data_IF_421622858293
#
_entry.id   IF_421622858293
#
_cell.length_a   1.000
_cell.length_b   1.000
_cell.length_c   1.000
_cell.angle_alpha   90.00
_cell.angle_beta   90.00
_cell.angle_gamma   90.00
#
_symmetry.space_group_name_H-M   'P 1'
#
loop_
_entity.id
_entity.type
_entity.pdbx_description
1 polymer ?
#
# COMPACT_ATOMS: atom_id res chain seq x y z
N UNK A 1 28.97 4.68 3.74
CA UNK A 1 28.78 4.63 2.59
C UNK A 1 27.55 3.78 2.22
N UNK A 2 26.82 4.60 2.19
CA UNK A 2 25.57 3.69 1.78
C UNK A 2 25.42 2.69 0.70
N UNK A 3 24.85 1.52 0.74
CA UNK A 3 24.59 0.46 0.29
C UNK A 3 23.66 1.20 -0.56
N UNK A 4 23.81 0.84 -2.18
CA UNK A 4 22.68 0.73 -3.18
C UNK A 4 21.62 -0.43 -2.45
N UNK A 5 20.34 0.22 -1.91
CA UNK A 5 19.17 -0.65 -2.01
C UNK A 5 19.22 -1.49 -3.10
N UNK A 6 19.02 -3.03 -2.78
CA UNK A 6 18.79 -3.86 -4.36
C UNK A 6 17.30 -3.59 -4.84
N UNK A 7 17.04 -2.79 -5.94
CA UNK A 7 16.24 -2.70 -6.91
C UNK A 7 15.69 -4.05 -7.23
N UNK A 8 14.91 -4.84 -6.67
CA UNK A 8 14.45 -6.29 -6.68
C UNK A 8 14.05 -6.03 -8.46
N UNK A 9 13.85 -7.14 -8.77
CA UNK A 9 13.35 -7.27 -10.80
C UNK A 9 12.03 -6.13 -11.24
N UNK A 10 12.33 -5.39 -11.93
CA UNK A 10 11.61 -4.65 -12.27
C UNK A 10 10.71 -5.52 -13.12
N UNK A 11 8.98 -5.35 -12.74
CA UNK A 11 8.31 -5.93 -13.57
C UNK A 11 8.07 -5.49 -15.38
N UNK A 12 9.59 -5.62 -15.92
CA UNK A 12 9.66 -5.17 -17.07
C UNK A 12 8.84 -5.21 -18.24
N UNK A 13 8.14 -5.84 -18.81
CA UNK A 13 7.35 -6.15 -19.84
C UNK A 13 5.59 -5.10 -19.42
N UNK A 14 5.25 -4.60 -18.34
CA UNK A 14 4.13 -4.53 -17.75
C UNK A 14 3.85 -3.54 -16.62
N UNK A 15 5.05 -2.97 -16.53
CA UNK A 15 5.34 -1.91 -15.81
C UNK A 15 4.96 -0.40 -16.76
N UNK A 16 3.79 0.64 -16.32
CA UNK A 16 3.96 1.99 -17.44
C UNK A 16 4.61 2.87 -16.13
N UNK A 17 4.91 2.75 -15.24
CA UNK A 17 5.48 3.70 -13.82
C UNK A 17 6.73 3.75 -13.26
N UNK A 18 7.67 2.85 -13.97
CA UNK A 18 9.33 2.91 -13.79
C UNK A 18 9.66 2.63 -12.45
N UNK A 19 7.53 2.81 -11.66
CA UNK A 19 8.37 2.14 -9.99
C UNK A 19 7.82 0.66 -9.18
N UNK A 20 7.34 0.18 -10.17
CA UNK A 20 7.09 -1.38 -10.01
C UNK A 20 8.14 -2.16 -9.64
N UNK A 21 7.96 -3.06 -8.48
CA UNK A 21 8.81 -4.41 -8.71
C UNK A 21 7.98 -5.65 -8.84
N UNK A 22 8.42 -6.67 -9.39
CA UNK A 22 7.49 -8.25 -8.97
C UNK A 22 7.39 -8.50 -7.51
N UNK A 23 6.31 -8.97 -7.07
CA UNK A 23 6.13 -8.79 -5.64
C UNK A 23 6.02 -10.63 -5.44
N UNK A 24 5.84 -10.78 -4.10
CA UNK A 24 5.74 -12.31 -3.94
C UNK A 24 4.68 -12.94 -4.84
N UNK A 25 3.94 -12.76 -5.22
CA UNK A 25 2.72 -13.17 -5.56
C UNK A 25 2.28 -12.16 -7.00
N UNK A 26 2.11 -13.24 -8.36
CA UNK A 26 1.76 -12.33 -9.48
C UNK A 26 0.62 -11.95 -9.41
N UNK A 27 -0.35 -11.97 -8.36
CA UNK A 27 -1.48 -11.05 -8.21
C UNK A 27 -1.14 -9.48 -7.29
N UNK A 28 0.09 -9.69 -6.93
CA UNK A 28 0.21 -8.30 -6.44
C UNK A 28 1.58 -7.61 -7.27
N UNK A 29 1.61 -8.30 -8.36
CA UNK A 29 2.63 -7.63 -9.61
C UNK A 29 1.81 -6.94 -10.33
N UNK A 30 1.48 -6.13 -9.94
CA UNK A 30 0.53 -5.00 -10.76
C UNK A 30 0.93 -3.62 -10.49
N UNK A 31 0.93 -2.55 -12.22
CA UNK A 31 1.28 -1.44 -11.92
C UNK A 31 0.07 -0.71 -11.68
N UNK A 32 0.34 0.68 -11.43
CA UNK A 32 -0.89 1.49 -11.20
C UNK A 32 -1.62 1.74 -11.99
N UNK A 33 -0.91 1.97 -13.18
CA UNK A 33 -2.00 2.08 -14.83
C UNK A 33 -2.87 1.16 -14.94
N UNK A 34 -2.94 -0.45 -14.58
CA UNK A 34 -3.64 -0.93 -14.60
C UNK A 34 -5.16 -1.00 -13.96
N UNK A 35 -5.05 0.08 -13.00
CA UNK A 35 -6.68 0.05 -12.90
C UNK A 35 -7.04 1.75 -13.06
N UNK A 36 -7.87 1.62 -13.28
CA UNK A 36 -9.26 2.66 -14.02
C UNK A 36 -8.90 4.08 -12.99
N UNK A 37 -9.45 3.52 -12.25
CA UNK A 37 -9.99 3.85 -10.93
C UNK A 37 -8.20 4.78 -10.55
N UNK A 38 -7.27 4.07 -10.24
CA UNK A 38 -5.63 4.59 -9.93
C UNK A 38 -5.60 5.80 -10.85
N UNK A 39 -5.51 5.54 -12.15
CA UNK A 39 -5.55 6.59 -13.20
C UNK A 39 -6.24 7.56 -13.27
N UNK A 40 -7.11 7.59 -12.79
CA UNK A 40 -8.24 8.84 -12.37
C UNK A 40 -7.82 9.87 -10.95
N UNK A 41 -7.00 9.03 -10.31
CA UNK A 41 -6.41 9.28 -9.04
C UNK A 41 -5.20 10.47 -9.47
N UNK A 42 -4.24 9.66 -10.63
CA UNK A 42 -3.57 10.13 -11.34
C UNK A 42 -2.97 11.75 -11.49
N UNK A 43 -4.05 11.86 -12.49
CA UNK A 43 -4.70 12.83 -13.17
C UNK A 43 -3.18 12.50 -14.16
N UNK A 44 -2.49 13.38 -14.22
CA UNK A 44 -1.36 13.75 -15.23
C UNK A 44 -0.14 13.31 -15.13
N UNK A 45 0.44 12.71 -13.30
CA UNK A 45 1.17 11.84 -12.95
C UNK A 45 1.50 10.64 -13.46
N UNK A 46 2.76 10.39 -13.77
CA UNK A 46 3.10 9.08 -13.90
C UNK A 46 3.27 7.85 -13.28
N UNK A 47 3.12 8.40 -12.16
CA UNK A 47 2.90 7.03 -11.20
C UNK A 47 1.94 7.78 -9.83
N UNK A 48 0.98 6.45 -9.38
CA UNK A 48 0.31 7.09 -8.08
C UNK A 48 1.29 7.15 -6.78
N UNK A 49 2.53 7.22 -6.65
CA UNK A 49 3.69 7.46 -5.75
C UNK A 49 4.30 9.03 -5.85
N UNK A 50 3.83 9.39 -6.94
CA UNK A 50 4.23 10.64 -7.05
C UNK A 50 2.99 12.21 -7.17
N UNK A 51 1.93 11.54 -7.13
CA UNK A 51 0.49 12.27 -6.24
C UNK A 51 0.51 11.92 -5.15
N UNK A 52 0.50 14.22 -4.86
CA UNK A 52 0.64 14.40 -3.37
C UNK A 52 -0.45 14.12 -2.46
N UNK A 53 -1.84 13.69 -3.25
CA UNK A 53 -2.95 12.88 -2.32
C UNK A 53 -2.38 11.44 -1.95
N UNK A 54 -1.49 10.81 -2.75
CA UNK A 54 -0.70 9.18 -2.22
C UNK A 54 -0.32 9.88 -0.83
N UNK A 55 0.84 10.76 -1.01
CA UNK A 55 1.72 10.81 0.17
C UNK A 55 1.38 11.18 0.88
N UNK A 56 -0.03 12.79 1.11
CA UNK A 56 -0.62 13.10 2.58
C UNK A 56 -1.64 11.60 3.15
N UNK A 57 -2.03 10.69 2.53
CA UNK A 57 -3.42 9.39 2.73
C UNK A 57 -2.64 8.54 3.31
N UNK A 58 -1.15 7.88 2.92
CA UNK A 58 -0.54 6.91 2.64
C UNK A 58 0.40 7.49 3.55
N UNK A 59 1.61 8.06 3.85
CA UNK A 59 2.90 7.84 3.90
C UNK A 59 2.81 9.23 5.16
N UNK A 60 2.01 9.87 5.34
CA UNK A 60 2.34 10.95 6.24
C UNK A 60 1.93 10.54 7.72
N UNK A 61 2.78 10.47 8.33
CA UNK A 61 2.74 10.55 9.93
C UNK A 61 2.02 11.30 10.71
N UNK A 62 1.87 12.16 10.11
CA UNK A 62 1.04 13.22 10.96
C UNK A 62 -0.90 12.82 10.72
N UNK A 63 -1.16 12.23 9.75
CA UNK A 63 -2.48 11.58 9.12
C UNK A 63 -2.65 10.36 9.69
N UNK A 64 -2.12 9.42 9.50
CA UNK A 64 -2.09 7.98 9.91
C UNK A 64 -2.01 8.02 11.43
N UNK A 65 -1.77 8.81 12.51
CA UNK A 65 -2.63 8.40 14.12
C UNK A 65 -4.03 9.54 13.89
N UNK A 66 -4.69 9.93 13.36
CA UNK A 66 -5.75 10.03 12.91
C UNK A 66 -6.75 8.65 12.70
N UNK A 67 -6.27 8.04 11.08
CA UNK A 67 -6.76 7.30 10.74
C UNK A 67 -6.75 6.09 11.73
N UNK A 68 -5.66 6.07 12.80
CA UNK A 68 -5.92 5.01 13.87
C UNK A 68 -7.07 5.20 14.62
N UNK A 69 -7.49 6.13 15.04
CA UNK A 69 -8.29 6.49 15.76
C UNK A 69 -9.83 5.89 15.04
N UNK A 70 -9.71 6.46 13.57
CA UNK A 70 -11.14 6.20 12.98
C UNK A 70 -11.57 4.59 12.82
N UNK A 71 -9.77 3.64 12.71
CA UNK A 71 -10.28 2.29 12.80
C UNK A 71 -10.39 1.72 13.97
N UNK A 72 -10.42 2.25 15.14
CA UNK A 72 -10.06 2.11 16.63
C UNK A 72 -11.68 1.98 16.92
N UNK A 73 -12.67 3.32 16.15
CA UNK A 73 -13.85 3.39 16.47
C UNK A 73 -14.77 2.28 15.96
N UNK A 74 -14.16 2.11 14.61
CA UNK A 74 -15.40 1.17 13.87
C UNK A 74 -14.79 -0.25 14.03
N UNK A 75 -13.65 -0.91 14.62
CA UNK A 75 -12.86 -2.55 14.92
C UNK A 75 -12.87 -2.80 15.48
N UNK A 76 -12.59 -1.64 17.07
CA UNK A 76 -11.33 -2.34 18.08
C UNK A 76 -10.17 -1.39 17.51
N UNK A 77 -9.50 -1.30 18.91
CA UNK A 77 -8.01 -0.83 18.93
C UNK A 77 -7.34 -2.06 18.56
N UNK A 78 -6.48 -1.46 17.85
CA UNK A 78 -5.23 -2.51 17.76
C UNK A 78 -4.64 -2.91 19.26
N UNK A 79 -4.18 -3.81 19.55
CA UNK A 79 -3.39 -4.56 20.85
C UNK A 79 -2.43 -3.87 21.21
N UNK A 80 -1.75 -3.90 22.67
CA UNK A 80 -0.99 -2.83 23.14
C UNK A 80 0.38 -3.66 22.42
N UNK A 81 0.12 -4.98 22.67
CA UNK A 81 1.96 -5.47 21.62
C UNK A 81 2.19 -4.97 20.26
N UNK A 82 0.86 -4.72 19.70
CA UNK A 82 0.89 -4.45 17.56
C UNK A 82 2.79 -3.45 17.62
N UNK A 83 3.01 -3.89 16.65
CA UNK A 83 4.47 -2.76 16.65
C UNK A 83 3.80 -1.85 15.67
N UNK A 84 4.39 -0.43 16.08
CA UNK A 84 3.68 0.24 15.52
C UNK A 84 3.77 0.69 13.94
N UNK A 85 5.06 0.24 13.33
CA UNK A 85 5.31 0.11 12.05
C UNK A 85 4.30 -0.83 11.29
N UNK A 86 3.48 -2.21 11.50
CA UNK A 86 2.80 -3.05 11.33
C UNK A 86 1.24 -1.94 11.25
N UNK A 87 1.28 -2.04 12.05
CA UNK A 87 -0.45 -0.60 12.50
C UNK A 87 -0.27 0.42 11.28
N UNK A 88 0.59 1.27 11.52
CA UNK A 88 1.05 2.37 10.13
C UNK A 88 0.43 1.68 9.05
N UNK A 89 1.45 0.59 8.30
CA UNK A 89 1.58 -0.17 7.37
C UNK A 89 -0.19 -0.54 6.58
N UNK A 90 -0.60 -1.41 8.05
CA UNK A 90 -1.94 -2.08 7.51
C UNK A 90 -2.93 -0.57 7.42
N UNK A 91 -2.89 1.05 8.01
CA UNK A 91 -3.76 1.69 8.05
C UNK A 91 -3.04 2.35 6.81
N UNK A 92 -2.34 2.91 5.81
CA UNK A 92 -2.10 3.12 4.90
C UNK A 92 -2.45 2.11 3.71
N UNK A 93 -2.50 0.85 4.05
CA UNK A 93 -3.12 0.17 2.83
C UNK A 93 -4.42 0.28 2.91
N UNK A 94 -5.17 0.31 3.74
CA UNK A 94 -6.29 0.82 3.78
C UNK A 94 -6.61 2.10 3.82
N UNK A 95 -5.56 2.79 4.15
CA UNK A 95 -6.47 4.46 3.52
C UNK A 95 -6.16 4.49 1.44
N UNK A 96 -5.53 3.65 1.17
CA UNK A 96 -4.81 3.46 -0.41
C UNK A 96 -6.24 3.03 -0.84
N UNK A 97 -6.68 2.56 -0.23
CA UNK A 97 -8.06 1.45 -0.80
C UNK A 97 -9.44 2.44 -0.53
N UNK A 98 -8.85 3.29 0.27
CA UNK A 98 -10.34 3.99 0.58
C UNK A 98 -9.56 4.93 -0.46
N UNK A 99 -8.75 5.85 -0.45
CA UNK A 99 -8.56 6.58 -1.54
C UNK A 99 -9.07 6.65 -2.63
N UNK A 100 -9.09 5.45 -3.52
CA UNK A 100 -9.20 4.77 -4.68
C UNK A 100 -10.43 4.57 -5.03
N UNK A 101 -10.93 3.32 -3.99
CA UNK A 101 -12.37 2.75 -4.27
C UNK A 101 -13.35 3.15 -3.25
N UNK A 102 -13.03 4.02 -1.96
CA UNK A 102 -13.90 4.55 -1.28
C UNK A 102 -14.66 2.89 -0.43
N UNK A 103 -15.67 3.11 0.21
CA UNK A 103 -16.21 1.95 1.11
C UNK A 103 -16.04 0.39 -0.01
N UNK A 104 -15.62 -0.26 0.25
CA UNK A 104 -15.47 -1.42 -0.45
C UNK A 104 -16.96 -2.51 -0.21
N UNK A 105 -16.93 -2.54 1.34
CA UNK A 105 -17.65 -3.41 1.75
C UNK A 105 -17.07 -5.02 2.36
N UNK A 106 -17.77 -6.02 3.18
CA UNK A 106 -17.08 -6.92 3.55
C UNK A 106 -16.95 -7.94 2.43
N UNK A 107 -15.47 -8.78 2.50
CA UNK A 107 -14.96 -9.61 1.46
C UNK A 107 -14.61 -9.14 0.09
N UNK A 108 -14.85 -7.69 0.14
CA UNK A 108 -14.56 -7.02 -1.12
C UNK A 108 -13.14 -6.43 -1.06
N UNK A 109 -11.86 -7.47 -0.75
CA UNK A 109 -10.73 -7.16 -0.89
C UNK A 109 -10.05 -6.12 -2.54
N UNK A 110 -9.55 -5.79 -2.75
CA UNK A 110 -8.57 -4.74 -3.55
C UNK A 110 -7.19 -5.05 -3.57
N UNK A 111 -6.72 -5.39 -4.32
CA UNK A 111 -5.28 -5.57 -4.79
C UNK A 111 -4.82 -4.46 -5.46
N UNK A 112 -3.87 -3.64 -4.04
CA UNK A 112 -3.00 -2.68 -4.52
C UNK A 112 -2.20 -2.27 -5.52
N UNK A 113 -1.01 -1.41 -5.98
CA UNK A 113 -0.39 -1.60 -7.30
C UNK A 113 0.60 -1.82 -6.27
N UNK A 114 1.92 -2.57 -7.28
CA UNK A 114 3.58 -2.62 -6.59
C UNK A 114 4.08 -1.62 -6.07
N UNK A 115 4.10 -0.37 -7.09
CA UNK A 115 4.57 0.62 -6.74
C UNK A 115 4.00 1.51 -5.09
N UNK A 116 3.18 1.13 -5.19
CA UNK A 116 1.93 2.09 -3.86
C UNK A 116 2.33 0.69 -2.81
N UNK A 117 2.39 -0.12 -3.32
CA UNK A 117 2.80 -1.64 -1.75
C UNK A 117 4.62 -0.81 -1.62
N UNK A 118 5.00 -1.15 -2.53
CA UNK A 118 6.57 -0.53 -2.19
C UNK A 118 6.97 0.63 -1.37
N UNK A 119 6.40 1.98 -1.98
CA UNK A 119 6.14 2.92 -0.94
C UNK A 119 6.08 2.84 0.15
N UNK A 120 4.98 2.20 0.61
CA UNK A 120 4.49 1.81 1.48
C UNK A 120 5.03 1.29 2.75
N UNK A 121 5.60 0.37 2.42
CA UNK A 121 6.98 -0.77 3.05
C UNK A 121 7.91 -0.08 3.12
N UNK A 122 8.59 0.45 2.32
CA UNK A 122 9.50 1.79 2.37
C UNK A 122 9.74 2.59 3.80
N UNK A 123 8.46 3.11 3.81
CA UNK A 123 7.96 4.76 4.92
C UNK A 123 7.64 3.74 5.90
N UNK A 124 7.22 2.57 5.99
CA UNK A 124 6.60 1.15 7.51
C UNK A 124 6.84 -0.13 6.95
N UNK A 125 8.49 -0.63 7.35
CA UNK A 125 9.13 -1.47 6.90
C UNK A 125 8.96 -2.53 8.03
N UNK A 126 9.22 -3.62 7.95
CA UNK A 126 9.25 -4.91 8.53
C UNK A 126 10.79 -4.69 9.17
N UNK A 127 11.07 -5.34 9.92
CA UNK A 127 12.76 -5.95 10.47
C UNK A 127 13.12 -6.85 9.17
N UNK A 128 14.70 -6.81 8.84
CA UNK A 128 15.35 -7.32 7.68
C UNK A 128 15.17 -8.69 7.99
N UNK A 129 14.55 -9.19 9.18
CA UNK A 129 14.61 -11.11 9.15
C UNK A 129 13.20 -11.19 8.92
N UNK A 130 12.23 -10.38 8.82
CA UNK A 130 10.52 -10.45 8.92
C UNK A 130 9.86 -10.52 7.31
N UNK A 131 9.53 -11.39 6.32
CA UNK A 131 8.97 -12.00 5.29
C UNK A 131 7.55 -11.04 5.42
N UNK A 132 6.91 -10.15 4.81
CA UNK A 132 6.09 -9.81 4.54
C UNK A 132 4.57 -11.23 3.92
N UNK A 133 3.63 -10.87 4.39
CA UNK A 133 2.29 -11.83 4.18
C UNK A 133 1.75 -11.54 3.32
N UNK A 134 2.03 -10.53 2.57
CA UNK A 134 1.13 -9.99 1.16
C UNK A 134 -0.31 -10.13 1.12
N UNK A 135 -0.84 -10.19 0.25
CA UNK A 135 -2.17 -10.01 -0.39
C UNK A 135 -2.72 -11.36 0.42
N UNK A 136 -3.97 -11.47 1.36
CA UNK A 136 -4.92 -12.45 1.67
C UNK A 136 -6.67 -12.39 1.15
N UNK A 137 -6.66 -13.15 0.16
CA UNK A 137 -8.32 -12.89 -0.21
C UNK A 137 -9.02 -13.13 0.74
N UNK A 138 -10.58 -12.57 0.41
CA UNK A 138 -11.59 -12.45 1.49
C UNK A 138 -11.79 -14.44 1.78
N UNK A 139 -11.86 -14.70 2.65
CA UNK A 139 -12.43 -15.90 2.79
C UNK A 139 -13.71 -15.98 2.46
N UNK A 140 -14.02 -16.68 1.65
CA UNK A 140 -15.73 -17.14 1.11
C UNK A 140 -16.03 -18.17 2.44
N UNK A 141 -16.93 -17.83 2.81
CA UNK A 141 -18.06 -18.47 3.65
C UNK A 141 -18.85 -19.14 3.00
#
# INVERSE_FOLDING_TARGET
>A
MCEPVLIGPTITDRCRCGNCQTMPTGRETKCCHNYGKVKEEMGEEVCITDCRTFDINCLDRDVLPVSRYEYAHHNGPYGDEEPEHEVYRHLAYRRFCFLIWQKLGRGNRRVIPSCAILAIRKAYPNPESVAYTGFKPAVSE
#
